data_IF_994627931314
#
_entry.id   IF_994627931314
#
_cell.length_a   1.000
_cell.length_b   1.000
_cell.length_c   1.000
_cell.angle_alpha   90.00
_cell.angle_beta   90.00
_cell.angle_gamma   90.00
#
_symmetry.space_group_name_H-M   'P 1'
#
loop_
_entity.id
_entity.type
_entity.pdbx_description
1 polymer ?
#
# COMPACT_ATOMS: atom_id res chain seq x y z
N UNK A 1 8.05 7.35 -22.59
CA UNK A 1 6.87 6.68 -22.47
C UNK A 1 6.40 7.97 -21.72
N UNK A 2 4.73 8.68 -21.52
CA UNK A 2 4.11 8.96 -20.42
C UNK A 2 3.86 7.60 -19.81
N UNK A 3 3.24 7.63 -18.62
CA UNK A 3 2.95 6.99 -17.56
C UNK A 3 2.12 6.87 -17.43
N UNK A 4 1.26 5.61 -18.04
CA UNK A 4 -0.26 5.50 -17.45
C UNK A 4 -1.21 5.97 -18.75
N UNK A 5 -0.60 5.86 -20.29
CA UNK A 5 -1.13 5.88 -21.67
C UNK A 5 -1.75 5.19 -21.76
N UNK A 6 -3.09 5.18 -21.67
CA UNK A 6 -4.41 4.27 -21.44
C UNK A 6 -4.32 3.95 -23.13
N UNK A 7 -3.98 4.08 -24.11
CA UNK A 7 -4.50 3.91 -25.45
C UNK A 7 -3.34 3.11 -25.75
N UNK A 8 -1.98 3.30 -25.28
CA UNK A 8 -0.38 2.46 -25.25
C UNK A 8 -0.65 0.99 -24.29
N UNK A 9 -1.79 1.18 -23.37
CA UNK A 9 -1.55 0.27 -22.37
C UNK A 9 -2.86 -0.56 -23.34
N UNK A 10 -3.80 -0.24 -24.14
CA UNK A 10 -4.77 -1.22 -24.92
C UNK A 10 -3.88 -1.45 -25.93
N UNK A 11 -3.08 -1.37 -26.58
CA UNK A 11 -2.50 -2.06 -27.74
C UNK A 11 -2.16 -3.36 -27.57
N UNK A 12 -1.87 -4.00 -26.39
CA UNK A 12 -1.75 -5.28 -25.92
C UNK A 12 -2.42 -5.81 -24.91
N UNK A 13 -3.81 -5.80 -25.42
CA UNK A 13 -4.57 -6.58 -24.99
C UNK A 13 -4.83 -8.33 -24.34
N UNK A 14 -4.66 -8.65 -23.62
CA UNK A 14 -4.89 -10.47 -23.93
C UNK A 14 -6.03 -10.92 -22.90
N UNK A 15 -6.50 -12.01 -22.92
CA UNK A 15 -7.10 -12.57 -22.00
C UNK A 15 -6.89 -12.95 -20.96
N UNK A 16 -7.36 -12.76 -19.40
CA UNK A 16 -6.66 -13.24 -18.98
C UNK A 16 -6.66 -14.85 -18.53
N UNK A 17 -5.27 -15.45 -18.26
CA UNK A 17 -4.93 -16.58 -17.90
C UNK A 17 -5.20 -16.86 -16.67
N UNK A 18 -6.26 -18.02 -16.47
CA UNK A 18 -6.47 -18.61 -15.14
C UNK A 18 -7.25 -17.85 -14.23
N UNK A 19 -8.49 -16.71 -14.89
CA UNK A 19 -9.02 -15.87 -13.87
C UNK A 19 -9.66 -15.89 -12.68
N UNK A 20 -9.91 -17.68 -12.62
CA UNK A 20 -10.50 -17.99 -11.40
C UNK A 20 -9.42 -18.42 -10.41
N UNK A 21 -8.69 -18.16 -10.18
CA UNK A 21 -6.67 -18.35 -9.67
C UNK A 21 -7.06 -17.09 -8.46
N UNK A 22 -7.53 -17.67 -7.16
CA UNK A 22 -6.98 -16.56 -6.03
C UNK A 22 -5.65 -15.94 -6.37
N UNK A 23 -5.42 -14.91 -5.93
CA UNK A 23 -4.55 -14.29 -5.96
C UNK A 23 -3.87 -13.13 -4.95
N UNK A 24 -2.95 -13.45 -4.03
CA UNK A 24 -2.47 -12.00 -3.01
C UNK A 24 -1.24 -11.73 -3.77
N UNK A 25 -1.98 -10.19 -3.93
CA UNK A 25 -0.64 -9.50 -4.77
C UNK A 25 0.59 -9.01 -3.86
N UNK A 26 1.56 -9.30 -3.80
CA UNK A 26 2.33 -8.78 -2.42
C UNK A 26 3.14 -7.94 -2.33
N UNK A 27 2.59 -6.67 -3.42
CA UNK A 27 3.16 -5.43 -3.83
C UNK A 27 2.79 -4.19 -4.42
N UNK A 28 1.43 -3.34 -3.29
CA UNK A 28 1.49 -2.45 -3.74
C UNK A 28 1.64 -1.23 -3.08
N UNK A 29 1.16 0.04 -3.01
CA UNK A 29 1.66 1.23 -2.20
C UNK A 29 0.26 2.28 -2.49
N UNK A 30 -0.24 3.36 -1.70
CA UNK A 30 -0.65 4.12 -1.49
C UNK A 30 -0.49 5.64 -1.52
N UNK A 31 -0.69 6.34 -2.25
CA UNK A 31 -0.31 7.82 -1.83
C UNK A 31 -1.47 8.92 -1.96
N UNK A 32 -1.70 10.05 -1.67
CA UNK A 32 -2.10 11.06 -1.95
C UNK A 32 -1.09 11.84 -1.90
N UNK A 33 -1.01 13.52 -3.26
CA UNK A 33 -0.05 14.30 -3.36
C UNK A 33 1.29 14.03 -3.22
N UNK A 34 1.48 13.14 -4.11
CA UNK A 34 3.03 12.31 -4.20
C UNK A 34 3.71 13.86 -5.04
N UNK A 35 4.84 14.60 -4.49
CA UNK A 35 5.23 15.74 -4.88
C UNK A 35 6.47 15.11 -5.94
N UNK A 36 6.39 13.72 -6.23
CA UNK A 36 7.17 13.15 -7.23
C UNK A 36 6.97 13.57 -8.52
N UNK A 37 7.94 13.60 -9.92
CA UNK A 37 6.87 13.55 -11.16
C UNK A 37 6.53 12.56 -11.09
N UNK A 38 5.70 12.07 -10.73
CA UNK A 38 4.72 10.96 -11.23
C UNK A 38 3.54 11.32 -11.72
N UNK A 39 2.58 10.98 -13.31
CA UNK A 39 1.34 11.16 -13.50
C UNK A 39 0.39 11.27 -12.56
N UNK A 40 0.09 10.36 -11.65
CA UNK A 40 -0.99 10.38 -10.82
C UNK A 40 -0.36 10.83 -9.83
N UNK A 41 -1.10 11.74 -9.23
CA UNK A 41 -1.04 12.57 -7.70
C UNK A 41 -1.81 11.55 -6.72
N UNK A 42 -2.30 10.97 -6.83
CA UNK A 42 -3.38 10.28 -6.60
C UNK A 42 -3.21 8.28 -6.35
N UNK A 43 -3.19 7.71 -5.60
CA UNK A 43 -3.87 6.37 -5.67
C UNK A 43 -4.01 5.47 -4.26
N UNK A 44 -5.30 5.32 -4.20
CA UNK A 44 -5.67 5.10 -3.22
C UNK A 44 -6.87 3.73 -3.73
N UNK A 45 -7.84 3.58 -2.51
CA UNK A 45 -8.52 2.66 -2.48
C UNK A 45 -9.18 2.32 -3.87
N UNK A 46 -9.97 3.11 -3.89
CA UNK A 46 -10.55 3.35 -5.52
C UNK A 46 -9.70 3.04 -6.72
N UNK A 47 -8.59 3.34 -6.95
CA UNK A 47 -8.18 3.09 -8.02
C UNK A 47 -7.52 1.98 -7.51
N UNK A 48 -6.73 1.37 -6.87
CA UNK A 48 -6.32 0.17 -6.52
C UNK A 48 -7.95 -1.10 -6.75
N UNK A 49 -8.97 -0.80 -6.39
CA UNK A 49 -9.83 -1.88 -6.81
C UNK A 49 -10.03 -1.73 -8.63
N UNK A 50 -9.93 -0.83 -9.14
CA UNK A 50 -9.74 -0.34 -11.02
C UNK A 50 -9.21 -1.65 -10.93
N UNK A 51 -7.73 -1.35 -10.86
CA UNK A 51 -6.76 -2.74 -11.11
C UNK A 51 -7.39 -3.85 -10.41
N UNK A 52 -7.47 -4.26 -9.68
CA UNK A 52 -7.59 -5.37 -9.11
C UNK A 52 -8.76 -6.21 -9.62
N UNK A 53 -9.75 -5.19 -10.62
CA UNK A 53 -10.59 -5.96 -10.60
C UNK A 53 -11.02 -6.10 -12.30
N UNK A 54 -9.23 -5.69 -12.90
CA UNK A 54 -9.31 -5.60 -14.31
C UNK A 54 -9.67 -7.26 -14.84
N UNK A 55 -9.69 -8.16 -14.37
CA UNK A 55 -9.86 -9.38 -14.93
C UNK A 55 -9.14 -10.72 -14.33
N UNK A 56 -8.10 -10.68 -13.02
CA UNK A 56 -7.98 -11.27 -12.02
C UNK A 56 -8.43 -11.54 -10.70
N UNK A 57 -8.75 -12.48 -9.92
CA UNK A 57 -9.28 -13.35 -8.94
C UNK A 57 -8.12 -12.32 -7.63
N UNK A 58 -8.00 -11.24 -7.68
CA UNK A 58 -7.30 -10.74 -6.48
C UNK A 58 -8.16 -11.04 -5.67
N UNK A 59 -7.62 -11.33 -4.29
CA UNK A 59 -8.66 -11.63 -3.05
C UNK A 59 -7.55 -10.89 -1.98
N UNK A 60 -6.36 -10.91 -1.98
CA UNK A 60 -5.75 -9.73 -0.80
C UNK A 60 -4.77 -9.07 -1.21
N UNK A 61 -4.37 -8.18 -0.48
CA UNK A 61 -2.70 -7.29 -1.38
C UNK A 61 -1.84 -7.54 -0.15
N UNK A 62 -0.80 -6.99 -0.03
CA UNK A 62 0.16 -6.41 0.65
C UNK A 62 0.57 -4.76 0.43
N UNK A 63 0.12 -4.12 1.18
CA UNK A 63 1.37 -3.09 1.36
C UNK A 63 3.09 -2.38 1.60
N UNK A 64 3.31 -1.87 0.78
CA UNK A 64 4.52 -1.51 1.15
C UNK A 64 4.71 -0.06 1.27
N UNK A 65 6.20 0.16 1.77
CA UNK A 65 5.96 1.85 2.63
C UNK A 65 7.10 2.59 1.29
N UNK A 66 6.51 3.40 1.12
CA UNK A 66 6.59 4.28 -0.06
C UNK A 66 6.40 5.80 0.47
N UNK A 67 6.98 5.83 1.34
CA UNK A 67 7.41 7.42 2.12
C UNK A 67 6.12 8.38 2.15
N UNK A 68 5.01 7.98 1.84
CA UNK A 68 3.78 8.90 2.45
C UNK A 68 3.11 9.41 3.24
N UNK A 69 2.68 10.04 3.33
CA UNK A 69 2.08 10.56 4.67
C UNK A 69 2.77 10.51 6.16
N UNK A 70 3.70 10.67 6.13
CA UNK A 70 5.10 10.67 7.25
C UNK A 70 4.13 12.04 7.47
N UNK A 71 4.28 11.89 9.50
CA UNK A 71 4.08 13.24 9.86
C UNK A 71 5.33 14.30 10.40
N UNK A 72 4.55 15.07 10.15
CA UNK A 72 4.84 16.81 9.92
C UNK A 72 5.76 16.83 10.77
N UNK A 73 5.43 16.65 12.20
CA UNK A 73 5.74 16.76 13.41
C UNK A 73 6.42 15.66 14.42
N UNK A 74 6.83 15.77 15.60
CA UNK A 74 7.71 14.55 16.51
C UNK A 74 9.19 14.17 16.38
N UNK A 75 9.36 13.52 16.52
CA UNK A 75 10.92 12.75 16.19
C UNK A 75 11.27 12.06 14.75
N UNK A 76 11.97 12.36 14.21
CA UNK A 76 12.41 12.17 12.90
C UNK A 76 11.85 10.30 12.73
N UNK A 77 12.64 9.89 13.76
CA UNK A 77 12.74 8.45 13.40
C UNK A 77 11.25 8.05 13.64
N UNK A 78 9.93 8.96 14.09
CA UNK A 78 8.79 7.82 13.92
C UNK A 78 7.99 8.42 13.05
N UNK A 79 8.10 9.26 11.97
CA UNK A 79 7.48 10.07 11.27
C UNK A 79 7.05 8.64 10.38
N UNK A 80 7.67 7.92 9.99
CA UNK A 80 6.98 6.97 9.45
C UNK A 80 5.77 5.78 9.85
N UNK A 81 5.60 6.11 11.27
CA UNK A 81 4.28 5.95 11.60
C UNK A 81 3.17 6.08 11.04
N UNK A 82 2.66 7.77 10.61
CA UNK A 82 1.80 8.38 9.91
C UNK A 82 1.58 7.32 9.03
N UNK A 83 2.77 6.52 7.59
CA UNK A 83 2.11 5.94 6.70
C UNK A 83 1.37 4.61 7.02
N UNK A 84 2.04 4.06 8.03
CA UNK A 84 1.09 3.16 8.46
C UNK A 84 -0.16 3.12 9.31
N UNK A 85 -0.32 4.54 10.13
CA UNK A 85 -1.88 4.88 10.66
C UNK A 85 -2.65 4.94 9.59
N UNK A 86 -2.17 5.75 8.29
CA UNK A 86 -2.71 6.18 7.04
C UNK A 86 -3.60 5.12 6.44
N UNK A 87 -2.62 3.84 6.05
CA UNK A 87 -2.44 2.41 5.31
C UNK A 87 -3.56 2.00 6.15
N UNK A 88 -3.68 1.55 7.23
CA UNK A 88 -4.38 1.05 8.60
C UNK A 88 -5.96 1.54 8.33
N UNK A 89 -6.04 2.96 7.91
CA UNK A 89 -7.46 3.35 7.93
C UNK A 89 -7.88 2.65 6.70
N UNK A 90 -6.95 2.85 5.39
CA UNK A 90 -7.70 2.65 4.37
C UNK A 90 -7.81 1.01 4.00
N UNK A 91 -7.33 0.04 4.96
CA UNK A 91 -7.31 -1.64 4.96
C UNK A 91 -8.67 -1.71 5.44
N UNK A 92 -9.01 -0.82 6.70
CA UNK A 92 -9.74 -0.72 7.85
C UNK A 92 -11.13 -1.00 7.12
N UNK A 93 -11.19 0.51 5.66
CA UNK A 93 -12.66 0.71 5.18
C UNK A 93 -12.31 -0.50 4.03
N UNK A 94 -11.28 -0.99 3.70
CA UNK A 94 -11.99 -2.08 2.80
C UNK A 94 -12.23 -3.12 3.18
N UNK A 95 -12.08 -3.89 4.82
CA UNK A 95 -12.35 -4.91 5.31
C UNK A 95 -14.26 -4.47 5.72
N UNK A 96 -14.94 -3.46 5.83
CA UNK A 96 -15.83 -3.08 5.95
C UNK A 96 -16.95 -3.90 5.12
N UNK A 97 -16.41 -4.54 4.26
CA UNK A 97 -17.12 -5.10 2.77
C UNK A 97 -18.29 -3.99 1.75
N UNK A 98 -17.70 -2.72 2.15
CA UNK A 98 -18.49 -1.75 1.32
C UNK A 98 -17.79 -1.64 -0.55
N UNK A 99 -16.82 -2.20 0.00
CA UNK A 99 -16.02 -2.16 -1.46
C UNK A 99 -15.68 -3.37 -2.40
N UNK A 100 -16.29 -4.24 -1.38
CA UNK A 100 -16.26 -5.85 -2.60
C UNK A 100 -15.32 -6.90 -1.43
N UNK A 101 -15.59 -8.00 -2.41
CA UNK A 101 -14.90 -9.27 -1.40
C UNK A 101 -12.92 -9.20 -1.61
N UNK A 102 -12.56 -8.38 -1.46
CA UNK A 102 -10.92 -8.28 -1.29
C UNK A 102 -10.78 -7.46 -0.20
N UNK A 103 -9.29 -8.18 0.22
CA UNK A 103 -8.08 -7.19 1.66
C UNK A 103 -7.34 -6.58 1.17
N UNK A 104 -7.32 -5.27 0.58
CA UNK A 104 -6.62 -4.02 0.26
C UNK A 104 -5.59 -4.00 1.45
N UNK A 105 -4.30 -3.92 1.58
CA UNK A 105 -3.40 -4.28 2.34
C UNK A 105 -3.61 -4.96 3.90
N UNK A 106 -3.82 -6.16 3.46
CA UNK A 106 -3.93 -7.30 4.41
C UNK A 106 -3.17 -7.38 5.50
N UNK A 107 -1.81 -7.21 4.59
CA UNK A 107 -0.61 -6.90 4.95
C UNK A 107 0.01 -5.73 5.10
N UNK A 108 0.74 -4.80 5.74
CA UNK A 108 1.93 -3.58 6.03
C UNK A 108 3.25 -4.18 6.41
N UNK A 109 4.03 -3.86 5.34
CA UNK A 109 5.50 -3.38 5.51
C UNK A 109 5.85 -1.69 5.42
N UNK A 110 5.74 -1.59 6.53
CA UNK A 110 6.24 -0.42 7.03
C UNK A 110 7.94 0.04 7.02
N UNK A 111 8.28 1.43 7.22
CA UNK A 111 9.68 1.98 7.43
C UNK A 111 10.49 2.34 8.61
N UNK A 112 11.48 1.40 8.70
CA UNK A 112 12.46 1.97 9.92
C UNK A 112 13.66 2.17 9.62
N UNK A 113 14.70 3.06 10.39
CA UNK A 113 15.55 2.99 10.05
C UNK A 113 16.84 2.38 10.99
N UNK A 114 17.72 1.16 10.17
CA UNK A 114 18.17 -0.16 11.12
C UNK A 114 19.41 0.49 11.58
N UNK A 115 19.88 1.93 10.99
CA UNK A 115 21.32 2.76 11.37
C UNK A 115 20.94 2.63 13.25
N UNK A 116 19.69 2.86 13.36
CA UNK A 116 19.71 3.20 14.67
C UNK A 116 20.04 2.37 15.94
N UNK A 117 20.84 0.94 15.40
CA UNK A 117 20.94 0.34 16.29
C UNK A 117 19.89 0.04 17.12
N UNK A 118 20.12 -0.34 18.49
CA UNK A 118 18.96 -0.72 19.43
C UNK A 118 17.76 0.27 19.65
N UNK A 119 18.03 1.42 19.21
CA UNK A 119 17.01 2.39 19.70
C UNK A 119 15.98 2.47 18.17
N UNK A 120 15.89 1.51 17.29
CA UNK A 120 15.10 0.70 16.28
C UNK A 120 13.58 0.37 16.77
N UNK A 121 14.16 -0.38 18.05
CA UNK A 121 12.97 -1.03 19.17
C UNK A 121 11.83 0.09 19.08
N UNK A 122 12.12 1.25 19.57
CA UNK A 122 10.93 2.36 19.75
C UNK A 122 10.18 2.29 18.49
N UNK A 123 10.89 2.58 16.89
CA UNK A 123 10.03 2.77 15.84
C UNK A 123 9.29 1.37 15.85
N UNK A 124 9.63 0.49 15.90
CA UNK A 124 9.02 -1.08 15.24
C UNK A 124 7.94 -1.36 16.41
N UNK A 125 7.61 -0.69 18.01
CA UNK A 125 6.79 -0.71 18.78
C UNK A 125 5.35 0.34 18.21
N UNK A 126 6.05 1.84 17.65
CA UNK A 126 5.16 2.35 17.31
C UNK A 126 4.52 1.97 15.88
N UNK A 127 5.46 1.49 14.80
CA UNK A 127 4.63 0.97 13.93
C UNK A 127 3.50 -0.46 14.34
N UNK A 128 4.25 -1.10 15.24
CA UNK A 128 3.61 -2.46 15.47
C UNK A 128 2.18 -1.67 16.30
N UNK A 129 2.01 -1.18 17.16
CA UNK A 129 0.86 -0.10 17.83
C UNK A 129 0.22 0.52 16.43
N UNK A 130 0.68 1.02 15.82
CA UNK A 130 -0.09 1.65 14.87
C UNK A 130 -1.39 0.63 13.77
N UNK A 131 -0.44 -0.44 13.50
CA UNK A 131 -1.33 -1.68 13.13
C UNK A 131 -1.20 -3.20 13.58
N UNK A 132 -1.95 -3.44 14.78
CA UNK A 132 -1.31 -4.62 15.33
C UNK A 132 -1.63 -5.95 14.52
N UNK A 133 -2.63 -5.98 13.88
CA UNK A 133 -3.32 -6.91 13.42
C UNK A 133 -2.45 -7.21 11.65
N UNK A 134 -2.04 -6.02 11.16
CA UNK A 134 -1.76 -5.68 9.73
C UNK A 134 0.22 -5.70 8.95
N UNK A 135 0.58 -5.13 10.92
CA UNK A 135 1.98 -4.99 10.19
C UNK A 135 2.63 -6.32 10.64
N UNK A 136 3.20 -6.24 9.81
CA UNK A 136 4.04 -7.69 9.41
C UNK A 136 6.29 -7.17 9.41
N UNK A 137 6.07 -6.26 9.09
CA UNK A 137 8.01 -6.10 8.90
C UNK A 137 7.84 -4.63 8.14
N UNK A 138 9.11 -4.37 7.90
CA UNK A 138 9.88 -3.13 7.66
C UNK A 138 10.91 -3.68 5.92
N UNK A 139 10.72 -2.44 5.13
CA UNK A 139 11.63 -1.97 4.54
C UNK A 139 12.67 -1.00 4.53
N UNK A 140 14.12 -1.07 4.44
CA UNK A 140 15.06 0.09 4.77
C UNK A 140 15.84 -0.03 3.49
#
# INVERSE_FOLDING_TARGET
>A
MPYGDLEWLALTQEETIEPDLPICDPHHHFWDYRSIRIPYQRYLLHELIADISSGHNVKSTVFIETTAMYKLDGPVELRSVGEVEFVQGLAAASASGLYGDYKAAAAIVGKADLNLGDKVEVVLDALQAASPNRFRGIRY
#
